data_IF_020846323888
#
_entry.id   IF_020846323888
#
_cell.length_a   1.000
_cell.length_b   1.000
_cell.length_c   1.000
_cell.angle_alpha   90.00
_cell.angle_beta   90.00
_cell.angle_gamma   90.00
#
_symmetry.space_group_name_H-M   'P 1'
#
loop_
_entity.id
_entity.type
_entity.pdbx_description
1 polymer ?
#
# COMPACT_ATOMS: atom_id res chain seq x y z
N UNK A 1 0.83 -17.75 10.31
CA UNK A 1 1.43 -17.47 9.27
C UNK A 1 1.26 -16.15 8.73
N UNK A 2 0.18 -16.39 7.88
CA UNK A 2 -0.63 -15.03 6.88
C UNK A 2 -0.77 -13.52 7.78
N UNK A 3 -0.93 -13.55 9.58
CA UNK A 3 -0.58 -11.37 10.16
C UNK A 3 1.00 -11.76 10.37
N UNK A 4 1.62 -12.88 9.95
CA UNK A 4 3.17 -12.64 10.29
C UNK A 4 3.71 -11.66 8.95
N UNK A 5 3.65 -12.36 8.10
CA UNK A 5 3.63 -11.96 6.68
C UNK A 5 2.82 -10.45 6.21
N UNK A 6 1.78 -10.40 6.39
CA UNK A 6 0.68 -9.10 6.21
C UNK A 6 1.58 -7.96 7.32
N UNK A 7 1.95 -8.32 8.65
CA UNK A 7 2.58 -7.49 9.28
C UNK A 7 4.31 -6.74 8.94
N UNK A 8 5.25 -8.33 8.64
CA UNK A 8 6.14 -7.81 7.42
C UNK A 8 5.60 -6.79 6.49
N UNK A 9 4.99 -7.04 5.80
CA UNK A 9 4.54 -6.22 4.57
C UNK A 9 3.68 -4.85 5.16
N UNK A 10 3.10 -4.42 5.83
CA UNK A 10 2.02 -3.38 6.09
C UNK A 10 3.39 -2.88 6.79
N UNK A 11 4.32 -2.94 7.50
CA UNK A 11 5.56 -2.09 8.30
C UNK A 11 6.89 -2.04 7.74
N UNK A 12 7.63 -2.88 7.11
CA UNK A 12 8.30 -3.05 5.89
C UNK A 12 8.69 -2.20 5.01
N UNK A 13 7.83 -1.87 4.79
CA UNK A 13 7.24 -0.66 3.38
C UNK A 13 8.16 0.55 3.66
N UNK A 14 8.04 1.08 4.91
CA UNK A 14 8.03 2.88 5.60
C UNK A 14 9.67 2.45 5.51
N UNK A 15 10.50 2.02 5.89
CA UNK A 15 12.21 1.42 5.93
C UNK A 15 13.07 1.45 4.69
N UNK A 16 12.04 0.73 3.59
CA UNK A 16 12.37 0.85 2.25
C UNK A 16 11.96 1.95 1.83
N UNK A 17 11.35 2.58 2.01
CA UNK A 17 10.76 3.81 1.23
C UNK A 17 11.78 5.30 1.25
N UNK A 18 11.75 4.82 2.79
CA UNK A 18 13.21 5.85 2.72
C UNK A 18 14.53 5.76 2.50
N UNK A 19 14.68 4.52 1.90
CA UNK A 19 16.14 4.12 0.92
C UNK A 19 16.02 4.52 -0.05
N UNK A 20 14.85 3.89 -1.39
CA UNK A 20 14.78 4.22 -2.43
C UNK A 20 14.60 5.71 -2.54
N UNK A 21 13.67 6.23 -1.59
CA UNK A 21 13.99 7.74 -1.90
C UNK A 21 14.74 8.72 -1.82
N UNK A 22 16.03 8.30 -0.98
CA UNK A 22 16.99 8.57 -0.79
C UNK A 22 18.12 7.98 -2.01
N UNK A 23 18.49 6.95 -2.77
CA UNK A 23 18.78 6.52 -3.67
C UNK A 23 18.70 6.55 -5.07
N UNK A 24 16.74 7.49 -5.18
CA UNK A 24 16.59 7.65 -6.47
C UNK A 24 16.54 9.37 -6.46
N UNK A 25 16.16 9.85 -5.80
CA UNK A 25 16.29 11.14 -5.27
C UNK A 25 17.43 11.92 -5.12
N UNK A 26 18.28 11.72 -4.50
CA UNK A 26 18.77 12.64 -4.07
C UNK A 26 18.15 13.11 -2.44
N UNK A 27 19.08 13.80 -2.01
CA UNK A 27 18.47 14.79 -0.47
C UNK A 27 17.21 15.72 -1.36
N UNK A 28 17.61 16.22 -2.08
CA UNK A 28 16.20 17.10 -2.99
C UNK A 28 14.84 16.81 -3.14
N UNK A 29 14.60 15.54 -3.21
CA UNK A 29 13.30 14.82 -3.60
C UNK A 29 12.60 13.98 -2.35
N UNK A 30 13.94 13.64 -1.37
CA UNK A 30 13.36 12.45 -0.97
C UNK A 30 12.06 13.41 0.06
N UNK A 31 11.96 14.04 0.41
CA UNK A 31 10.38 14.39 1.31
C UNK A 31 9.28 14.53 0.81
N UNK A 32 9.63 15.06 -0.91
CA UNK A 32 8.41 15.08 -1.39
C UNK A 32 7.90 13.46 -2.21
N UNK A 33 8.95 12.86 -2.08
CA UNK A 33 8.37 11.41 -2.10
C UNK A 33 7.61 10.72 -1.02
N UNK A 34 8.17 11.51 0.10
CA UNK A 34 7.61 11.56 1.50
C UNK A 34 6.38 11.90 1.51
N UNK A 35 5.83 13.30 1.51
CA UNK A 35 4.15 13.50 1.30
C UNK A 35 3.95 13.04 0.43
N UNK A 36 4.38 12.54 -0.56
CA UNK A 36 3.22 12.22 -1.50
C UNK A 36 2.78 10.34 -1.36
N UNK A 37 3.71 9.57 -1.07
CA UNK A 37 3.73 8.00 -0.53
C UNK A 37 2.57 8.31 0.90
N UNK A 38 3.06 9.18 1.55
CA UNK A 38 2.53 9.48 2.83
C UNK A 38 0.67 9.66 2.54
N UNK A 39 0.47 10.65 1.89
CA UNK A 39 -0.55 11.02 1.39
C UNK A 39 -1.84 10.12 1.13
N UNK A 40 -0.72 8.81 -0.06
CA UNK A 40 -1.42 7.80 -0.36
C UNK A 40 -1.73 6.78 0.65
N UNK A 41 -1.34 6.62 1.97
CA UNK A 41 -1.31 5.37 2.94
C UNK A 41 -2.32 6.32 3.84
N UNK A 42 -2.31 7.46 3.91
CA UNK A 42 -3.57 7.96 4.62
C UNK A 42 -4.60 8.12 4.23
N UNK A 43 -4.57 8.54 2.94
CA UNK A 43 -6.09 8.63 1.89
C UNK A 43 -6.34 7.26 1.89
N UNK A 44 -5.78 6.16 2.06
CA UNK A 44 -5.86 4.74 1.96
C UNK A 44 -6.78 4.25 3.69
N UNK A 45 -5.84 5.08 4.40
CA UNK A 45 -6.60 4.75 6.10
C UNK A 45 -7.81 5.49 6.03
N UNK A 46 -8.21 6.32 5.64
CA UNK A 46 -9.35 7.65 5.58
C UNK A 46 -10.67 6.85 5.30
N UNK A 47 -10.49 6.29 3.68
CA UNK A 47 -11.52 5.78 3.05
C UNK A 47 -11.56 4.08 3.29
N UNK A 48 -10.64 3.48 3.70
CA UNK A 48 -10.78 1.60 3.71
C UNK A 48 -11.90 1.72 4.74
N UNK A 49 -12.01 2.17 6.34
CA UNK A 49 -12.52 1.76 7.37
C UNK A 49 -13.91 2.27 6.50
N UNK A 50 -14.41 3.74 6.37
CA UNK A 50 -15.61 3.50 5.92
C UNK A 50 -16.85 2.92 4.67
N UNK A 51 -15.59 2.80 3.78
CA UNK A 51 -15.90 1.25 2.62
C UNK A 51 -16.48 0.36 3.58
N UNK A 52 -15.60 -0.57 3.75
CA UNK A 52 -15.28 -1.44 4.69
C UNK A 52 -16.75 -1.65 5.41
N UNK A 53 -17.24 -0.71 6.55
CA UNK A 53 -18.19 -0.29 7.34
C UNK A 53 -19.64 -0.68 6.58
N UNK A 54 -19.30 0.51 5.30
CA UNK A 54 -20.86 0.33 4.39
C UNK A 54 -20.92 -0.55 3.69
N UNK A 55 -20.09 -1.87 3.12
CA UNK A 55 -20.00 -2.93 2.59
C UNK A 55 -20.94 -3.75 3.89
N UNK A 56 -20.07 -3.98 4.80
CA UNK A 56 -20.51 -4.36 6.16
C UNK A 56 -21.69 -4.38 6.07
N UNK A 57 -22.46 -3.44 6.18
CA UNK A 57 -24.05 -2.56 6.27
C UNK A 57 -24.92 -3.30 5.05
N UNK A 58 -24.54 -2.97 4.07
CA UNK A 58 -25.21 -3.25 2.66
C UNK A 58 -25.22 -4.63 2.68
N UNK A 59 -24.16 -5.80 2.72
CA UNK A 59 -24.36 -6.87 2.98
C UNK A 59 -24.84 -7.69 3.91
N UNK A 60 -24.54 -7.58 5.62
CA UNK A 60 -24.92 -7.40 6.83
C UNK A 60 -23.70 -9.11 6.82
N UNK A 61 -22.97 -9.10 5.62
CA UNK A 61 -21.79 -10.13 6.62
C UNK A 61 -20.42 -9.68 6.03
N UNK A 62 -19.31 -10.35 6.96
CA UNK A 62 -18.36 -9.94 6.56
C UNK A 62 -17.39 -10.81 6.13
N UNK A 63 -17.85 -11.52 4.91
CA UNK A 63 -17.23 -12.27 3.89
C UNK A 63 -16.96 -11.34 2.91
N UNK A 64 -18.07 -10.42 2.50
CA UNK A 64 -17.37 -9.26 1.09
C UNK A 64 -16.58 -8.40 1.31
N UNK A 65 -16.71 -7.39 2.33
CA UNK A 65 -15.70 -6.90 2.62
C UNK A 65 -14.36 -7.58 2.86
N UNK A 66 -14.04 -8.23 3.61
CA UNK A 66 -13.00 -9.59 3.27
C UNK A 66 -12.23 -9.42 1.55
N UNK A 67 -13.61 -9.78 0.69
CA UNK A 67 -13.23 -10.30 -0.05
C UNK A 67 -12.81 -9.20 -1.12
N UNK A 68 -13.69 -8.03 -1.39
CA UNK A 68 -13.13 -6.94 -1.47
C UNK A 68 -11.88 -6.30 -1.13
N UNK A 69 -11.16 -6.21 -0.04
CA UNK A 69 -10.08 -5.97 0.22
C UNK A 69 -9.12 -6.79 -0.30
N UNK A 70 -9.31 -8.06 -0.24
CA UNK A 70 -8.25 -9.17 -0.95
C UNK A 70 -7.98 -9.15 -2.62
N UNK A 71 -9.05 -8.34 -3.20
CA UNK A 71 -9.18 -8.18 -4.84
C UNK A 71 -7.91 -6.84 -5.14
N UNK A 72 -8.37 -5.86 -3.84
CA UNK A 72 -7.85 -4.98 -4.03
C UNK A 72 -6.42 -4.72 -3.87
N UNK A 73 -6.15 -5.91 -2.72
CA UNK A 73 -4.90 -6.07 -2.79
C UNK A 73 -4.03 -6.52 -4.06
N UNK A 74 -4.63 -7.78 -4.21
CA UNK A 74 -4.25 -8.68 -5.51
C UNK A 74 -3.91 -7.81 -6.94
N UNK A 75 -4.82 -7.34 -7.13
CA UNK A 75 -5.16 -6.47 -8.02
C UNK A 75 -4.10 -5.17 -8.15
N UNK A 76 -3.70 -4.39 -6.90
CA UNK A 76 -2.52 -3.81 -6.65
C UNK A 76 -1.06 -4.29 -6.97
N UNK A 77 -1.14 -5.54 -6.49
CA UNK A 77 0.27 -6.64 -6.57
C UNK A 77 0.75 -6.60 -7.76
N UNK A 78 -0.83 -7.25 -8.82
CA UNK A 78 -0.74 -7.63 -10.08
C UNK A 78 -0.53 -6.35 -10.90
N UNK A 79 -0.84 -5.15 -10.73
CA UNK A 79 -0.26 -3.93 -11.37
C UNK A 79 1.24 -3.35 -11.13
N UNK A 80 1.89 -3.51 -10.13
CA UNK A 80 2.60 -3.80 -9.58
C UNK A 80 3.64 -4.15 -10.09
N UNK A 81 3.28 -5.41 -10.43
CA UNK A 81 4.65 -6.72 -11.39
C UNK A 81 4.16 -6.21 -12.53
N UNK A 82 3.46 -5.62 -13.46
CA UNK A 82 3.96 -5.23 -14.54
C UNK A 82 4.37 -3.80 -14.95
N UNK A 83 5.22 -2.95 -13.74
CA UNK A 83 5.72 -2.50 -13.69
C UNK A 83 7.13 -2.27 -13.71
N UNK A 84 8.18 -2.14 -14.69
CA UNK A 84 9.59 -2.35 -15.08
C UNK A 84 9.99 -1.62 -13.91
N UNK A 85 11.69 -2.45 -13.52
CA UNK A 85 12.10 -2.01 -12.27
C UNK A 85 12.99 -0.83 -12.69
N UNK A 86 12.41 0.46 -11.77
CA UNK A 86 12.93 1.75 -11.99
C UNK A 86 14.20 1.45 -11.63
N UNK A 87 15.20 0.79 -10.90
CA UNK A 87 16.56 1.01 -10.72
C UNK A 87 17.40 -0.20 -11.51
N UNK A 88 18.24 0.50 -12.52
CA UNK A 88 19.02 -0.40 -13.14
C UNK A 88 20.21 -0.49 -11.78
N UNK A 89 20.11 -1.43 -11.87
CA UNK A 89 21.78 -1.82 -10.98
C UNK A 89 22.68 -2.45 -12.13
N UNK A 90 23.40 -1.36 -12.80
CA UNK A 90 24.53 -1.08 -13.02
C UNK A 90 25.94 -1.37 -12.26
#
# INVERSE_FOLDING_TARGET
>A
MLAVVAGIGAFGWVGLYFALAAEVGGSRFAGLLTGVAGACAWSGVLVGPPLFGLLLQATGSYRWPWLALALTVFAAGWALSRIPPLVKRD
#
